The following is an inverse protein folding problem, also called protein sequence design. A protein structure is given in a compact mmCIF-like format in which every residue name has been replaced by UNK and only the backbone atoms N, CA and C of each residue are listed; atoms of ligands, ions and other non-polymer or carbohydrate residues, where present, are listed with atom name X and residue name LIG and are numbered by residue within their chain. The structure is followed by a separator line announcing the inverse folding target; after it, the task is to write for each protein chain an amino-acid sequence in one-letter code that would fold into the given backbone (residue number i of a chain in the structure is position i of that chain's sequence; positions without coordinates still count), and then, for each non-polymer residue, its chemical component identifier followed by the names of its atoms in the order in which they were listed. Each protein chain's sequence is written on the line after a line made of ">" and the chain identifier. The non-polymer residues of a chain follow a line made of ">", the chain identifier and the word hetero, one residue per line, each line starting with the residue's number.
data_IF_791313730348
#
_entry.id   IF_791313730348
#
_cell.length_a   1.000
_cell.length_b   1.000
_cell.length_c   1.000
_cell.angle_alpha   90.00
_cell.angle_beta   90.00
_cell.angle_gamma   90.00
#
_symmetry.space_group_name_H-M   'P 1'
#
loop_
_entity.id
_entity.type
_entity.pdbx_description
1 polymer ?
#
# COMPACT_ATOMS: atom_id res chain seq x y z
N UNK A 1 6.07 8.64 -21.54
CA UNK A 1 6.56 8.29 -20.08
C UNK A 1 5.41 8.34 -19.08
N UNK A 2 4.38 7.21 -18.41
CA UNK A 2 3.65 6.88 -17.10
C UNK A 2 4.70 7.30 -15.83
N UNK A 3 4.14 8.03 -15.07
CA UNK A 3 4.69 8.10 -14.06
C UNK A 3 3.69 7.48 -13.11
N UNK A 4 4.23 6.57 -12.11
CA UNK A 4 4.15 5.46 -11.35
C UNK A 4 3.69 6.66 -9.82
N UNK A 5 2.55 6.92 -9.27
CA UNK A 5 2.47 7.20 -7.93
C UNK A 5 3.82 6.35 -6.51
N UNK A 6 4.29 7.05 -6.30
CA UNK A 6 4.82 6.45 -5.08
C UNK A 6 4.51 7.36 -3.42
N UNK A 7 4.68 6.51 -2.65
CA UNK A 7 4.03 6.89 -1.27
C UNK A 7 5.42 7.56 -0.01
N UNK A 8 5.55 8.22 -0.12
CA UNK A 8 6.69 8.82 1.40
C UNK A 8 5.80 8.41 2.60
N UNK A 9 4.24 8.29 2.80
CA UNK A 9 4.27 8.49 3.92
C UNK A 9 3.81 6.94 4.60
N UNK A 10 3.33 6.25 3.75
CA UNK A 10 3.18 4.92 4.53
C UNK A 10 4.47 3.83 3.60
N UNK A 11 5.70 4.44 3.99
CA UNK A 11 7.19 3.46 3.97
C UNK A 11 7.93 3.77 5.09
N UNK A 12 8.32 2.24 5.23
CA UNK A 12 8.73 2.11 6.22
C UNK A 12 10.29 3.24 6.98
N UNK A 13 10.87 3.62 5.65
CA UNK A 13 11.95 4.59 6.44
C UNK A 13 11.35 5.80 7.00
N UNK A 14 10.44 6.72 7.11
CA UNK A 14 10.02 7.79 7.48
C UNK A 14 9.25 6.96 8.94
N UNK A 15 8.63 6.11 8.83
CA UNK A 15 7.84 5.56 10.04
C UNK A 15 9.04 5.17 10.99
N UNK A 16 10.00 4.13 10.56
CA UNK A 16 10.73 3.67 11.99
C UNK A 16 11.73 4.51 12.25
N UNK A 17 12.41 4.76 10.72
CA UNK A 17 14.39 5.52 11.13
C UNK A 17 14.01 7.02 11.38
N UNK A 18 12.65 7.60 10.76
CA UNK A 18 13.00 9.21 10.96
C UNK A 18 11.98 9.63 12.19
N UNK A 19 10.64 9.01 12.07
CA UNK A 19 9.81 9.79 13.09
C UNK A 19 9.90 8.49 14.62
N UNK A 20 10.88 7.40 14.41
CA UNK A 20 10.74 6.64 15.42
C UNK A 20 9.60 6.18 16.10
N UNK A 21 8.78 5.70 15.20
CA UNK A 21 7.20 4.89 15.92
C UNK A 21 7.46 3.65 16.28
N UNK A 22 6.89 3.04 17.18
CA UNK A 22 6.39 1.99 17.17
C UNK A 22 5.98 0.97 16.17
N UNK A 23 6.79 -0.22 16.81
CA UNK A 23 6.33 -1.31 15.52
C UNK A 23 5.11 -1.71 14.63
N UNK A 24 3.76 -1.45 15.37
CA UNK A 24 2.51 -1.33 15.15
C UNK A 24 2.23 -0.39 13.63
N UNK A 25 2.95 0.93 14.28
CA UNK A 25 2.27 2.23 13.01
C UNK A 25 2.37 2.22 11.63
N UNK A 26 3.17 1.23 11.54
CA UNK A 26 3.09 1.15 9.90
C UNK A 26 1.51 0.24 8.99
N UNK A 27 1.20 -0.40 10.47
CA UNK A 27 0.12 -1.79 10.09
C UNK A 27 -1.02 -0.56 10.60
N UNK A 28 -1.11 0.12 11.45
CA UNK A 28 -2.13 1.24 12.21
C UNK A 28 -2.46 2.07 10.77
N UNK A 29 -1.42 3.20 10.37
CA UNK A 29 -1.32 3.82 9.30
C UNK A 29 -1.97 3.18 8.05
N UNK A 30 -1.77 2.13 7.51
CA UNK A 30 -1.89 1.21 6.44
C UNK A 30 -3.28 0.92 6.13
N UNK A 31 -3.88 0.29 7.45
CA UNK A 31 -5.14 0.15 7.76
C UNK A 31 -6.35 1.58 7.65
N UNK A 32 -5.74 2.25 8.09
CA UNK A 32 -6.60 3.71 7.84
C UNK A 32 -6.49 4.15 6.82
N UNK A 33 -5.56 4.62 6.12
CA UNK A 33 -5.39 4.75 4.53
C UNK A 33 -6.43 3.98 3.41
N UNK A 34 -6.35 2.20 4.03
CA UNK A 34 -6.93 1.25 3.32
C UNK A 34 -8.63 1.52 3.21
N UNK A 35 -8.85 1.78 4.55
CA UNK A 35 -10.17 2.35 4.68
C UNK A 35 -10.69 3.66 3.93
N UNK A 36 -10.18 4.52 4.30
CA UNK A 36 -10.33 5.68 3.01
C UNK A 36 -10.23 5.12 1.60
N UNK A 37 -9.40 4.43 1.29
CA UNK A 37 -9.53 4.01 -0.22
C UNK A 37 -10.26 3.40 -0.97
N UNK A 38 -11.04 2.53 0.26
CA UNK A 38 -11.48 1.69 -0.32
C UNK A 38 -13.42 1.75 -0.12
N UNK A 39 -13.60 2.93 0.72
CA UNK A 39 -14.49 3.79 0.56
C UNK A 39 -14.58 4.11 -0.86
N UNK A 40 -13.34 5.11 -0.57
CA UNK A 40 -14.06 6.39 -2.07
C UNK A 40 -13.71 5.15 -3.49
N UNK A 41 -13.31 4.03 -3.42
CA UNK A 41 -13.07 2.79 -4.30
C UNK A 41 -14.61 2.86 -5.02
N UNK A 42 -15.85 2.79 -4.29
CA UNK A 42 -17.22 3.38 -5.06
C UNK A 42 -17.41 3.95 -5.75
N UNK A 43 -16.71 5.22 -6.29
CA UNK A 43 -16.66 5.82 -6.85
C UNK A 43 -15.44 5.83 -7.90
N UNK A 44 -14.54 5.65 -8.17
CA UNK A 44 -13.31 5.69 -9.11
C UNK A 44 -12.72 4.77 -8.39
N UNK A 45 -11.48 3.79 -9.28
CA UNK A 45 -10.44 2.62 -8.68
C UNK A 45 -9.45 3.43 -8.10
N UNK A 46 -8.80 3.27 -6.43
CA UNK A 46 -7.76 3.40 -6.01
C UNK A 46 -6.62 2.47 -6.07
N UNK A 47 -5.84 3.53 -5.93
CA UNK A 47 -4.54 2.42 -5.69
C UNK A 47 -3.69 3.02 -4.87
N UNK A 48 -3.24 1.94 -4.13
CA UNK A 48 -2.31 2.05 -2.30
C UNK A 48 -0.88 1.50 -2.65
N UNK A 49 0.32 2.13 -2.12
CA UNK A 49 1.40 1.35 -1.93
C UNK A 49 1.32 1.29 -0.15
N UNK A 50 2.38 0.44 -0.11
CA UNK A 50 2.97 0.44 0.76
C UNK A 50 4.76 0.44 0.71
N UNK A 51 5.46 0.78 0.91
CA UNK A 51 7.12 0.68 0.82
C UNK A 51 7.92 0.22 1.82
N UNK A 52 8.43 -0.79 1.45
CA UNK A 52 9.31 -1.53 2.64
C UNK A 52 10.90 -1.84 2.21
N UNK A 53 11.44 -1.92 3.14
CA UNK A 53 12.73 -2.70 3.26
C UNK A 53 13.16 -3.75 4.10
N UNK A 54 13.70 -4.95 3.34
CA UNK A 54 13.51 -6.01 4.12
C UNK A 54 14.38 -5.63 5.74
N UNK A 55 15.83 -5.16 5.37
CA UNK A 55 16.59 -5.04 6.89
C UNK A 55 15.88 -3.62 7.44
N UNK A 56 14.36 -3.31 7.55
CA UNK A 56 13.68 -2.39 8.09
C UNK A 56 12.92 -3.00 8.83
N UNK A 57 11.88 -3.69 7.64
CA UNK A 57 10.18 -4.04 8.18
C UNK A 57 10.34 -5.98 8.53
N UNK A 58 11.79 -6.33 7.72
CA UNK A 58 12.29 -7.79 8.03
C UNK A 58 12.36 -7.73 9.47
N UNK A 59 12.91 -7.02 10.46
CA UNK A 59 13.14 -7.10 11.57
C UNK A 59 12.09 -7.88 12.59
N UNK A 60 12.58 -8.97 13.37
CA UNK A 60 11.29 -9.61 13.76
C UNK A 60 10.09 -9.00 14.89
N UNK A 61 10.37 -7.61 15.56
CA UNK A 61 9.79 -6.59 16.06
C UNK A 61 8.46 -6.61 15.13
N UNK A 62 8.94 -6.18 13.81
CA UNK A 62 8.57 -5.29 12.41
C UNK A 62 7.56 -6.32 11.94
N UNK A 63 7.99 -7.45 11.24
CA UNK A 63 7.38 -8.18 10.52
C UNK A 63 6.16 -8.85 10.81
N UNK A 64 5.78 -9.45 11.46
CA UNK A 64 3.86 -9.41 12.04
C UNK A 64 3.22 -8.10 11.22
N UNK A 65 3.55 -7.24 11.66
CA UNK A 65 2.70 -6.06 11.33
C UNK A 65 2.63 -6.05 9.96
N UNK A 66 3.84 -6.20 8.86
CA UNK A 66 3.72 -6.22 7.69
C UNK A 66 2.52 -7.46 7.16
N UNK A 67 2.45 -8.42 7.52
CA UNK A 67 1.61 -9.54 7.56
C UNK A 67 0.48 -9.31 8.00
N UNK A 68 0.19 -8.74 8.78
CA UNK A 68 -1.30 -7.93 9.16
C UNK A 68 -1.87 -6.75 8.42
N UNK A 69 -1.05 -5.95 7.43
CA UNK A 69 -1.70 -5.18 6.40
C UNK A 69 -1.80 -6.28 5.67
N UNK A 70 -1.63 -7.51 4.87
CA UNK A 70 -2.41 -8.03 4.16
C UNK A 70 -3.45 -9.05 4.42
N UNK A 71 -3.10 -9.49 5.27
CA UNK A 71 -4.41 -10.29 6.05
C UNK A 71 -5.49 -9.12 6.52
N UNK A 72 -5.43 -8.01 6.64
CA UNK A 72 -6.55 -7.36 6.68
C UNK A 72 -7.11 -6.81 5.29
N UNK A 73 -6.14 -6.39 4.20
CA UNK A 73 -6.80 -6.20 3.39
C UNK A 73 -7.35 -7.49 2.46
N UNK A 74 -7.45 -8.22 3.10
CA UNK A 74 -7.40 -10.06 2.19
C UNK A 74 -9.04 -10.16 2.59
N UNK A 75 -9.12 -9.41 3.34
CA UNK A 75 -10.67 -9.57 3.94
C UNK A 75 -12.10 -8.39 3.17
N UNK A 76 -11.78 -8.00 2.83
CA UNK A 76 -12.70 -6.91 1.87
C UNK A 76 -12.56 -7.53 0.14
N UNK A 77 -13.94 -7.61 -0.21
CA UNK A 77 -13.89 -7.82 -1.91
C UNK A 77 -13.79 -6.89 -2.48
N UNK A 78 -13.20 -7.02 -4.06
CA UNK A 78 -12.86 -6.13 -4.37
C UNK A 78 -11.65 -5.11 -4.91
N UNK A 79 -10.57 -6.25 -4.14
CA UNK A 79 -9.04 -5.59 -4.06
C UNK A 79 -8.21 -6.46 -5.16
N UNK A 80 -7.62 -5.88 -5.48
CA UNK A 80 -6.89 -7.07 -6.42
C UNK A 80 -5.17 -6.03 -6.31
N UNK A 81 -4.12 -7.48 -5.68
CA UNK A 81 -2.69 -6.82 -5.86
C UNK A 81 -2.16 -7.10 -7.45
N UNK A 82 -1.71 -6.29 -7.25
CA UNK A 82 -0.96 -6.02 -8.88
C UNK A 82 0.73 -5.57 -8.70
N UNK A 83 1.35 -5.93 -9.67
CA UNK A 83 2.70 -4.92 -10.05
C UNK A 83 2.60 -3.88 -10.20
N UNK A 84 4.03 -2.98 -10.38
CA UNK A 84 3.75 -1.80 -10.83
C UNK A 84 3.60 -1.87 -12.50
N UNK A 85 4.06 -2.76 -13.41
CA UNK A 85 3.86 -3.18 -14.41
C UNK A 85 2.29 -3.53 -14.83
N UNK A 86 1.84 -4.74 -14.32
CA UNK A 86 0.52 -4.87 -14.01
C UNK A 86 -0.29 -3.69 -13.98
N UNK A 87 -0.43 -2.73 -13.58
CA UNK A 87 -0.91 -1.67 -12.82
C UNK A 87 -1.26 -0.51 -14.31
N UNK A 88 -0.05 -0.40 -15.14
CA UNK A 88 0.38 0.51 -16.06
C UNK A 88 -0.25 -0.14 -17.20
N UNK A 89 -0.10 -1.63 -17.09
CA UNK A 89 -1.10 -2.55 -18.46
C UNK A 89 -2.47 -1.92 -18.31
N UNK A 90 -3.25 -2.36 -17.28
CA UNK A 90 -4.49 -1.79 -17.06
C UNK A 90 -4.77 -0.96 -16.83
N UNK A 91 -4.01 0.64 -16.45
CA UNK A 91 -4.09 2.07 -16.51
C UNK A 91 -4.09 1.77 -18.84
N UNK A 92 -3.44 1.88 -19.28
CA UNK A 92 -3.18 1.81 -20.89
C UNK A 92 -4.52 1.35 -21.49
N UNK A 93 -4.98 -0.22 -21.34
CA UNK A 93 -6.02 -0.70 -21.49
C UNK A 93 -7.25 0.04 -21.15
N UNK A 94 -7.75 0.80 -20.19
CA UNK A 94 -8.52 1.45 -19.74
C UNK A 94 -8.39 3.05 -20.35
N UNK A 95 -7.78 3.53 -20.37
CA UNK A 95 -7.76 4.83 -20.92
C UNK A 95 -7.24 4.89 -22.84
N UNK A 96 -6.52 3.99 -23.31
CA UNK A 96 -6.68 4.20 -24.80
C UNK A 96 -7.64 3.50 -25.89
N UNK A 97 -8.32 3.05 -25.26
CA UNK A 97 -10.18 2.62 -25.35
C UNK A 97 -10.82 3.94 -25.40
N UNK A 98 -10.95 4.56 -25.22
CA UNK A 98 -11.16 5.63 -25.07
C UNK A 98 -10.98 6.96 -26.21
#
# INVERSE_FOLDING_TARGET
>A
MSVFPFTVELNDIPVYMVQHHRSPELFERARDHFDTLYREGEESARIMCVSTHPFITGAAHRIKYYDKIFEYIKRHDAVVFMTGSEILDWYNEETQTR
#
